data_IF_342744513953
#
_entry.id   IF_342744513953
#
_cell.length_a   1.000
_cell.length_b   1.000
_cell.length_c   1.000
_cell.angle_alpha   90.00
_cell.angle_beta   90.00
_cell.angle_gamma   90.00
#
_symmetry.space_group_name_H-M   'P 1'
#
loop_
_entity.id
_entity.type
_entity.pdbx_description
1 polymer ?
#
# COMPACT_ATOMS: atom_id res chain seq x y z
N UNK A 1 17.73 20.08 -40.21
CA UNK A 1 19.31 20.03 -40.26
C UNK A 1 19.54 21.05 -40.94
N UNK A 2 20.82 21.94 -40.95
CA UNK A 2 21.63 23.40 -41.19
C UNK A 2 21.98 22.48 -42.42
N UNK A 3 21.47 22.94 -43.69
CA UNK A 3 22.13 22.25 -44.81
C UNK A 3 23.66 22.91 -45.01
N UNK A 4 24.29 23.75 -44.44
CA UNK A 4 25.81 24.14 -44.62
C UNK A 4 26.41 23.49 -43.52
N UNK A 5 26.24 23.00 -42.58
CA UNK A 5 26.45 21.80 -41.76
C UNK A 5 27.15 20.81 -42.35
N UNK A 6 26.31 19.97 -42.93
CA UNK A 6 26.25 18.87 -43.75
C UNK A 6 27.19 18.82 -44.76
N UNK A 7 27.35 20.36 -45.64
CA UNK A 7 28.63 20.48 -46.47
C UNK A 7 29.95 20.27 -45.67
N UNK A 8 29.96 20.71 -44.68
CA UNK A 8 31.27 21.11 -44.40
C UNK A 8 31.73 19.67 -43.30
N UNK A 9 30.98 19.42 -42.39
CA UNK A 9 31.47 18.63 -41.99
C UNK A 9 31.18 17.04 -42.02
N UNK A 10 30.29 16.71 -42.94
CA UNK A 10 30.44 14.93 -43.30
C UNK A 10 31.52 15.18 -44.44
N UNK A 11 31.95 15.41 -45.57
CA UNK A 11 32.82 15.56 -46.22
C UNK A 11 34.43 15.31 -45.28
N UNK A 12 34.57 16.01 -44.09
CA UNK A 12 35.59 15.47 -43.28
C UNK A 12 36.13 14.58 -42.75
N UNK A 13 33.97 14.54 -41.83
CA UNK A 13 34.15 13.12 -41.53
C UNK A 13 34.30 11.93 -41.56
N UNK A 14 34.16 11.49 -43.11
CA UNK A 14 34.20 10.62 -44.20
C UNK A 14 35.42 10.05 -44.40
N UNK A 15 36.41 11.41 -44.42
CA UNK A 15 37.90 11.54 -44.80
C UNK A 15 38.34 10.86 -43.67
N UNK A 16 38.23 11.41 -41.94
CA UNK A 16 38.97 10.90 -41.32
C UNK A 16 38.41 9.00 -40.71
N UNK A 17 37.39 8.93 -40.97
CA UNK A 17 36.84 7.56 -41.57
C UNK A 17 37.55 6.76 -42.35
N UNK A 18 38.25 6.87 -43.40
CA UNK A 18 38.67 6.33 -44.79
C UNK A 18 39.82 6.48 -43.79
N UNK A 19 40.18 7.39 -43.60
CA UNK A 19 42.24 7.39 -43.02
C UNK A 19 42.04 6.44 -41.56
N UNK A 20 40.69 6.31 -40.74
CA UNK A 20 40.63 5.08 -39.36
C UNK A 20 41.07 3.71 -40.52
N UNK A 21 40.20 3.61 -41.70
CA UNK A 21 39.95 2.70 -41.81
C UNK A 21 41.50 2.02 -42.83
N UNK A 22 41.88 2.55 -43.18
CA UNK A 22 43.10 2.26 -43.87
C UNK A 22 44.24 2.37 -43.24
N UNK A 23 44.24 2.61 -41.76
CA UNK A 23 45.18 2.97 -40.66
C UNK A 23 45.08 1.12 -39.69
N UNK A 24 43.87 0.67 -39.95
CA UNK A 24 43.49 -0.54 -39.78
C UNK A 24 44.62 -1.56 -40.18
N UNK A 25 45.74 -2.19 -39.24
CA UNK A 25 46.90 -2.97 -40.00
C UNK A 25 45.84 -3.85 -40.04
N UNK A 26 46.08 -4.59 -41.58
CA UNK A 26 44.92 -5.49 -41.87
C UNK A 26 44.66 -7.48 -41.15
N UNK A 27 43.76 -7.43 -41.33
CA UNK A 27 42.60 -8.44 -40.47
C UNK A 27 43.80 -10.30 -40.89
N UNK A 28 44.98 -9.87 -41.10
CA UNK A 28 45.88 -11.07 -41.14
C UNK A 28 46.55 -11.43 -39.98
N UNK A 29 46.59 -10.73 -38.76
CA UNK A 29 46.82 -11.52 -37.79
C UNK A 29 45.74 -12.13 -37.03
N UNK A 30 45.41 -13.40 -36.95
CA UNK A 30 44.99 -14.54 -36.45
C UNK A 30 44.92 -13.89 -35.25
N UNK A 31 44.18 -13.58 -34.29
CA UNK A 31 44.10 -13.07 -32.49
C UNK A 31 44.25 -14.50 -31.95
N UNK A 32 45.07 -14.74 -31.23
CA UNK A 32 45.73 -15.30 -30.48
C UNK A 32 44.40 -16.41 -29.75
N UNK A 33 44.18 -17.96 -29.89
CA UNK A 33 42.58 -18.98 -29.53
C UNK A 33 42.62 -18.84 -28.31
N UNK A 34 42.68 -17.45 -27.74
CA UNK A 34 41.42 -16.82 -26.07
C UNK A 34 40.49 -17.31 -26.65
N UNK A 35 39.98 -18.20 -25.44
CA UNK A 35 38.61 -18.75 -25.12
C UNK A 35 37.61 -17.35 -25.31
N UNK A 36 36.21 -17.21 -25.51
CA UNK A 36 35.68 -16.40 -25.44
C UNK A 36 35.13 -15.18 -24.53
N UNK A 37 34.88 -16.33 -23.16
CA UNK A 37 35.24 -15.46 -22.26
C UNK A 37 36.10 -14.61 -21.79
N UNK A 38 37.31 -14.68 -22.03
CA UNK A 38 38.00 -13.92 -21.64
C UNK A 38 38.68 -12.64 -22.26
N UNK A 39 37.86 -12.86 -24.15
CA UNK A 39 37.92 -11.84 -25.07
C UNK A 39 36.54 -10.93 -24.64
N UNK A 40 35.71 -11.53 -23.63
CA UNK A 40 34.46 -10.68 -23.12
C UNK A 40 34.83 -9.63 -22.18
N UNK A 41 36.18 -10.03 -21.30
CA UNK A 41 36.28 -8.88 -20.51
C UNK A 41 36.84 -7.92 -21.01
N UNK A 42 37.82 -8.02 -22.42
CA UNK A 42 38.18 -6.87 -22.65
C UNK A 42 37.31 -5.18 -23.35
N UNK A 43 36.02 -5.78 -23.27
CA UNK A 43 34.65 -4.88 -24.03
C UNK A 43 34.22 -4.09 -22.06
N UNK A 44 34.88 -5.08 -21.18
CA UNK A 44 33.96 -4.27 -20.05
C UNK A 44 34.90 -3.62 -19.84
N UNK A 45 34.46 -2.17 -19.82
CA UNK A 45 34.72 -1.36 -18.74
C UNK A 45 34.55 -0.94 -17.28
N UNK A 46 35.04 -1.52 -16.41
CA UNK A 46 34.82 -1.29 -14.97
C UNK A 46 35.81 -0.11 -14.29
N UNK A 47 34.90 0.56 -13.28
CA UNK A 47 35.30 1.52 -12.47
C UNK A 47 36.74 1.33 -12.32
N UNK A 48 37.48 2.46 -11.75
CA UNK A 48 39.03 2.61 -11.33
C UNK A 48 38.88 1.67 -10.32
N UNK A 49 39.28 0.57 -10.28
CA UNK A 49 39.93 -0.56 -9.14
C UNK A 49 39.36 -1.67 -8.44
N UNK A 50 38.62 -1.99 -9.74
CA UNK A 50 37.67 -3.69 -9.91
C UNK A 50 37.98 -4.72 -11.06
N UNK A 51 38.16 -5.35 -10.72
CA UNK A 51 38.93 -6.81 -11.96
C UNK A 51 38.09 -6.99 -12.32
N UNK A 52 37.72 -7.05 -14.10
CA UNK A 52 36.78 -7.53 -14.79
C UNK A 52 36.39 -9.06 -14.60
N UNK A 53 35.08 -9.24 -13.94
CA UNK A 53 34.89 -10.91 -13.80
C UNK A 53 34.55 -11.00 -15.05
N UNK A 54 34.43 -12.54 -15.34
CA UNK A 54 33.73 -12.83 -16.43
C UNK A 54 32.30 -13.24 -15.58
N UNK A 55 31.40 -13.41 -16.96
CA UNK A 55 29.91 -13.72 -16.79
C UNK A 55 29.86 -15.11 -16.29
N UNK A 56 30.47 -15.99 -16.72
CA UNK A 56 30.95 -17.55 -16.10
C UNK A 56 31.32 -17.75 -15.07
N UNK A 57 32.16 -16.78 -13.98
CA UNK A 57 32.91 -16.91 -13.38
C UNK A 57 31.56 -16.20 -12.01
N UNK A 58 30.83 -15.26 -12.34
CA UNK A 58 29.96 -14.84 -11.85
C UNK A 58 28.71 -15.57 -11.62
N UNK A 59 28.41 -16.26 -12.25
CA UNK A 59 27.58 -17.46 -12.51
C UNK A 59 28.15 -18.68 -11.22
N UNK A 60 29.08 -19.22 -11.63
CA UNK A 60 29.42 -20.18 -10.27
C UNK A 60 29.86 -19.46 -9.02
N UNK A 61 29.67 -18.53 -8.71
CA UNK A 61 29.93 -17.89 -7.42
C UNK A 61 28.61 -17.59 -6.91
N UNK A 62 27.95 -17.34 -7.47
CA UNK A 62 26.27 -17.28 -7.20
C UNK A 62 25.78 -18.61 -6.77
N UNK A 63 26.13 -19.44 -8.12
CA UNK A 63 25.63 -20.69 -7.63
C UNK A 63 25.95 -21.23 -6.73
N UNK A 64 27.54 -21.39 -6.09
CA UNK A 64 28.24 -21.83 -4.32
C UNK A 64 27.35 -20.94 -3.71
N UNK A 65 27.09 -19.88 -3.53
CA UNK A 65 26.29 -18.87 -2.50
C UNK A 65 25.26 -19.58 -2.37
N UNK A 66 24.07 -19.97 -3.58
CA UNK A 66 22.62 -20.84 -3.10
C UNK A 66 23.11 -22.10 -2.75
N UNK A 67 24.01 -22.31 -3.17
CA UNK A 67 24.07 -23.73 -2.62
C UNK A 67 24.41 -24.07 -1.48
N UNK A 68 25.31 -22.98 -0.62
CA UNK A 68 26.04 -22.61 0.41
C UNK A 68 24.93 -22.33 1.67
N UNK A 69 23.59 -21.46 0.86
CA UNK A 69 22.46 -21.47 1.70
C UNK A 69 21.79 -22.19 1.78
N UNK A 70 21.19 -22.95 0.43
CA UNK A 70 20.68 -24.37 0.91
C UNK A 70 20.99 -25.51 1.96
N UNK A 71 22.37 -25.58 1.81
CA UNK A 71 22.90 -26.22 2.91
C UNK A 71 22.85 -25.61 4.07
N UNK A 72 23.05 -24.71 4.66
CA UNK A 72 22.46 -24.06 5.92
C UNK A 72 21.18 -24.40 5.92
N UNK A 73 20.15 -23.55 5.03
CA UNK A 73 19.15 -24.15 5.33
C UNK A 73 18.45 -25.27 5.58
N UNK A 74 18.60 -26.72 5.18
CA UNK A 74 18.59 -27.90 5.18
C UNK A 74 19.06 -28.60 6.39
N UNK A 75 20.62 -27.94 6.62
CA UNK A 75 20.69 -28.24 8.10
C UNK A 75 20.36 -28.28 9.31
N UNK A 76 19.78 -26.32 9.09
CA UNK A 76 18.98 -25.64 10.12
C UNK A 76 17.70 -26.34 10.35
N UNK A 77 17.00 -27.09 8.97
CA UNK A 77 15.61 -27.58 9.25
C UNK A 77 15.89 -29.02 9.88
N UNK A 78 17.47 -29.76 9.14
CA UNK A 78 17.36 -31.14 9.75
C UNK A 78 17.14 -31.34 11.03
N UNK A 79 17.97 -30.04 12.20
CA UNK A 79 18.41 -29.81 13.14
C UNK A 79 17.43 -29.72 14.08
N UNK A 80 16.55 -28.92 13.65
CA UNK A 80 15.11 -28.35 14.28
C UNK A 80 13.99 -30.02 13.75
N UNK A 81 14.31 -30.38 12.70
CA UNK A 81 13.39 -31.72 12.99
C UNK A 81 13.88 -32.40 13.67
N UNK A 82 15.05 -32.87 13.96
CA UNK A 82 15.81 -34.24 14.48
C UNK A 82 15.50 -33.58 16.16
N UNK A 83 15.80 -32.60 16.47
CA UNK A 83 15.55 -32.21 17.56
C UNK A 83 13.87 -31.93 18.42
N UNK A 84 13.48 -31.97 17.07
CA UNK A 84 12.16 -32.02 18.23
C UNK A 84 11.59 -33.40 18.23
N UNK A 85 12.36 -34.47 17.24
CA UNK A 85 11.60 -35.80 17.46
C UNK A 85 12.54 -36.57 18.90
N UNK A 86 13.57 -35.88 18.92
CA UNK A 86 14.68 -36.54 20.03
C UNK A 86 13.94 -36.39 21.46
N UNK A 87 13.53 -35.06 21.88
CA UNK A 87 12.91 -34.62 22.64
C UNK A 87 11.47 -35.79 23.22
N UNK A 88 10.87 -35.87 21.73
CA UNK A 88 9.59 -36.97 22.31
C UNK A 88 9.48 -38.70 22.57
N UNK A 89 10.81 -38.99 21.86
CA UNK A 89 10.95 -40.12 21.82
C UNK A 89 12.50 -40.16 23.40
N UNK A 90 12.72 -39.14 23.96
CA UNK A 90 13.62 -39.46 25.39
C UNK A 90 12.20 -38.61 26.52
N UNK A 91 11.15 -38.34 26.26
CA UNK A 91 10.13 -38.29 27.24
C UNK A 91 8.88 -39.37 27.48
N UNK A 92 9.06 -40.43 26.51
CA UNK A 92 8.68 -42.16 26.96
C UNK A 92 8.96 -43.06 27.53
N UNK A 93 10.35 -42.38 27.78
CA UNK A 93 11.16 -43.79 28.69
C UNK A 93 11.63 -43.63 29.57
N UNK A 94 11.08 -42.40 30.31
CA UNK A 94 11.64 -42.87 32.17
C UNK A 94 10.04 -42.92 33.05
N UNK A 95 10.54 -44.07 33.59
CA UNK A 95 9.48 -44.50 34.28
C UNK A 95 8.42 -43.63 35.36
N UNK A 96 7.45 -43.69 35.65
CA UNK A 96 5.92 -42.83 36.48
C UNK A 96 6.33 -41.90 37.77
N UNK A 97 5.66 -41.14 37.54
CA UNK A 97 4.97 -40.95 38.95
C UNK A 97 4.42 -39.46 38.61
N UNK A 98 3.31 -38.90 39.40
CA UNK A 98 2.08 -37.87 39.03
C UNK A 98 2.11 -36.35 38.99
N UNK A 99 1.18 -35.41 38.51
CA UNK A 99 1.05 -34.07 38.63
C UNK A 99 2.30 -33.29 38.51
N UNK A 100 2.10 -32.24 37.49
CA UNK A 100 1.43 -30.89 37.88
C UNK A 100 1.29 -29.97 36.57
N UNK A 101 0.54 -29.45 36.31
CA UNK A 101 -0.06 -28.82 35.56
C UNK A 101 0.80 -27.48 35.07
N UNK A 102 1.19 -27.79 33.59
CA UNK A 102 1.35 -26.19 32.95
C UNK A 102 1.76 -26.98 30.98
N UNK A 103 1.30 -26.26 30.73
CA UNK A 103 0.81 -26.23 28.93
C UNK A 103 1.53 -27.53 27.95
N UNK A 104 -0.21 -28.76 27.48
CA UNK A 104 -0.10 -29.21 26.80
C UNK A 104 0.17 -28.18 25.28
N UNK A 105 1.12 -27.63 24.93
CA UNK A 105 1.06 -27.43 23.58
C UNK A 105 2.00 -28.82 22.86
N UNK A 106 0.75 -29.58 22.98
CA UNK A 106 0.29 -30.58 21.83
C UNK A 106 0.80 -30.44 20.22
N UNK A 107 2.06 -31.15 20.22
CA UNK A 107 2.41 -30.48 19.17
C UNK A 107 2.35 -30.96 17.93
N UNK A 108 1.24 -29.80 17.73
CA UNK A 108 0.54 -30.05 16.04
C UNK A 108 1.86 -29.94 14.61
N UNK A 109 1.54 -31.26 14.28
CA UNK A 109 2.40 -31.53 12.90
C UNK A 109 2.05 -30.57 12.11
N UNK A 110 2.80 -29.44 11.39
CA UNK A 110 2.33 -28.19 10.27
C UNK A 110 2.03 -29.43 9.11
N UNK A 111 2.18 -30.47 8.82
CA UNK A 111 2.76 -31.26 7.81
C UNK A 111 1.21 -31.27 6.95
N UNK A 112 1.22 -30.40 5.66
CA UNK A 112 -0.18 -30.63 4.63
C UNK A 112 -0.69 -32.20 4.37
N UNK A 113 0.16 -33.35 4.98
CA UNK A 113 -0.60 -34.43 5.28
C UNK A 113 -1.47 -35.63 6.30
N UNK A 114 -1.10 -34.25 7.75
CA UNK A 114 -1.61 -35.10 8.33
C UNK A 114 -3.00 -34.05 9.09
N UNK A 115 -4.14 -34.48 8.67
CA UNK A 115 -5.45 -34.26 8.62
C UNK A 115 -6.01 -34.27 10.43
N UNK A 116 -5.85 -33.59 10.72
CA UNK A 116 -7.19 -34.08 12.34
C UNK A 116 -8.28 -33.68 12.12
N UNK A 117 -8.67 -35.28 12.99
CA UNK A 117 -10.37 -34.94 12.67
C UNK A 117 -10.99 -33.84 13.46
N UNK A 118 -11.35 -32.95 13.34
CA UNK A 118 -12.01 -31.51 13.48
C UNK A 118 -13.13 -31.70 13.63
N UNK A 119 -13.42 -31.81 15.06
CA UNK A 119 -14.99 -32.32 15.92
C UNK A 119 -16.09 -31.03 15.56
N UNK A 120 -16.87 -31.25 14.28
CA UNK A 120 -17.13 -29.93 14.20
C UNK A 120 -19.03 -29.37 15.16
N UNK A 121 -19.07 -30.16 16.15
CA UNK A 121 -19.83 -29.73 16.97
C UNK A 121 -19.72 -29.13 18.57
N UNK A 122 -18.54 -29.38 18.66
CA UNK A 122 -17.56 -28.80 19.63
C UNK A 122 -16.71 -26.91 19.16
N UNK A 123 -16.28 -27.24 17.62
CA UNK A 123 -16.02 -26.01 17.18
C UNK A 123 -17.25 -24.78 16.55
N UNK A 124 -18.38 -25.53 16.26
CA UNK A 124 -19.28 -24.51 16.32
C UNK A 124 -20.24 -24.09 17.04
N UNK A 125 -19.49 -23.12 17.97
CA UNK A 125 -19.90 -22.30 19.12
C UNK A 125 -21.74 -21.49 18.19
N UNK A 126 -22.70 -21.95 18.70
CA UNK A 126 -23.80 -21.06 18.49
C UNK A 126 -24.12 -20.04 19.15
N UNK A 127 -23.83 -19.31 18.47
CA UNK A 127 -24.10 -17.76 19.05
C UNK A 127 -25.32 -17.16 19.41
N UNK A 128 -26.08 -18.02 19.69
CA UNK A 128 -27.37 -17.74 20.21
C UNK A 128 -28.20 -16.30 20.66
N UNK A 129 -27.98 -15.39 19.68
CA UNK A 129 -28.14 -13.96 20.39
C UNK A 129 -29.98 -14.25 20.49
N UNK A 130 -30.08 -13.96 21.92
CA UNK A 130 -32.07 -14.23 22.40
C UNK A 130 -31.94 -12.50 22.35
N UNK A 131 -32.32 -12.50 21.28
CA UNK A 131 -33.45 -11.53 20.81
C UNK A 131 -34.80 -11.67 21.17
N UNK A 132 -34.99 -11.16 22.71
CA UNK A 132 -36.16 -10.99 23.21
C UNK A 132 -36.89 -9.74 22.72
N UNK A 133 -36.26 -9.44 22.07
CA UNK A 133 -36.99 -8.09 21.13
C UNK A 133 -36.71 -8.24 19.52
N UNK A 134 -37.84 -9.51 19.40
CA UNK A 134 -38.10 -9.73 18.05
C UNK A 134 -38.10 -8.58 16.86
N UNK A 135 -38.99 -8.52 15.40
CA UNK A 135 -39.10 -7.54 14.50
C UNK A 135 -40.67 -6.71 15.17
N UNK A 136 -41.29 -7.97 15.42
CA UNK A 136 -42.70 -7.61 15.82
C UNK A 136 -43.22 -6.92 17.16
N UNK A 137 -42.33 -6.64 17.96
CA UNK A 137 -42.15 -5.42 19.03
C UNK A 137 -42.89 -3.96 18.91
N UNK A 138 -41.70 -3.97 17.59
CA UNK A 138 -41.84 -2.54 16.64
C UNK A 138 -43.10 -2.17 16.48
N UNK A 139 -44.11 -2.94 16.02
CA UNK A 139 -45.09 -2.76 15.51
C UNK A 139 -46.42 -2.41 16.33
N UNK A 140 -46.12 -2.91 17.66
CA UNK A 140 -47.56 -2.67 19.05
C UNK A 140 -46.95 -1.41 19.53
N UNK A 141 -47.32 -0.23 18.86
CA UNK A 141 -47.73 0.87 19.51
C UNK A 141 -48.41 0.60 21.15
N UNK A 142 -47.95 0.32 22.00
CA UNK A 142 -48.80 0.51 23.43
C UNK A 142 -48.25 1.74 24.07
N UNK A 143 -49.20 2.60 24.16
CA UNK A 143 -49.50 3.88 24.58
C UNK A 143 -49.19 3.45 26.03
N UNK A 144 -48.33 3.26 26.74
CA UNK A 144 -48.12 3.12 28.30
C UNK A 144 -47.50 5.09 28.59
N UNK A 145 -48.45 5.80 28.80
CA UNK A 145 -47.22 7.47 29.96
C UNK A 145 -47.39 6.90 30.82
N UNK A 146 -45.86 7.22 31.41
CA UNK A 146 -44.89 7.33 32.03
C UNK A 146 -43.47 8.30 31.82
N UNK A 147 -43.44 8.77 32.85
CA UNK A 147 -42.14 10.07 32.52
C UNK A 147 -41.04 9.65 33.17
N UNK A 148 -40.34 10.19 32.93
CA UNK A 148 -38.64 10.75 33.29
C UNK A 148 -37.39 9.54 32.50
N UNK A 149 -36.56 10.35 32.41
CA UNK A 149 -34.79 10.07 32.07
C UNK A 149 -34.89 9.04 30.92
N UNK A 150 -35.40 9.39 29.82
CA UNK A 150 -34.46 8.91 28.60
C UNK A 150 -33.04 8.97 29.09
N UNK A 151 -31.76 8.45 28.53
CA UNK A 151 -30.37 8.40 28.33
C UNK A 151 -30.38 9.09 27.48
N UNK A 152 -29.71 10.38 28.06
CA UNK A 152 -29.44 11.48 26.56
C UNK A 152 -28.14 10.42 25.68
N UNK A 153 -28.54 10.06 24.72
CA UNK A 153 -27.59 9.40 23.74
C UNK A 153 -26.87 11.17 23.79
N UNK A 154 -25.75 10.83 24.16
CA UNK A 154 -24.71 12.08 24.19
C UNK A 154 -24.42 10.93 22.70
N UNK A 155 -24.66 12.02 20.81
CA UNK A 155 -23.67 12.07 20.34
C UNK A 155 -22.26 12.59 20.98
N UNK A 156 -21.92 11.10 21.02
CA UNK A 156 -20.17 11.40 21.00
C UNK A 156 -20.56 11.57 19.84
N UNK A 157 -19.73 12.88 19.77
CA UNK A 157 -18.79 13.03 18.50
C UNK A 157 -18.01 12.70 18.40
N UNK A 158 -17.64 11.89 17.75
CA UNK A 158 -17.14 11.05 16.73
C UNK A 158 -15.37 11.99 16.86
N UNK A 159 -15.34 12.50 17.72
CA UNK A 159 -13.64 13.08 17.79
C UNK A 159 -12.57 11.81 17.60
N UNK A 160 -13.21 11.14 17.36
CA UNK A 160 -11.95 10.20 16.98
C UNK A 160 -11.77 10.30 15.63
N UNK A 161 -11.92 11.86 15.52
CA UNK A 161 -10.75 12.00 14.22
C UNK A 161 -9.67 11.95 14.02
N UNK A 162 -9.09 10.95 13.36
CA UNK A 162 -8.01 10.17 13.28
C UNK A 162 -6.98 11.42 12.45
N UNK A 163 -6.59 11.97 13.35
CA UNK A 163 -5.64 13.30 13.20
C UNK A 163 -4.05 12.79 12.85
N UNK A 164 -3.84 12.87 12.05
CA UNK A 164 -2.07 13.05 11.79
C UNK A 164 -1.36 13.13 13.02
N UNK A 165 -1.63 13.92 13.96
CA UNK A 165 -1.31 13.91 14.88
C UNK A 165 -1.42 12.84 15.87
N UNK A 166 -2.19 11.99 16.11
CA UNK A 166 -2.81 10.66 16.66
C UNK A 166 -1.68 9.32 16.22
N UNK A 167 -1.91 9.18 14.77
CA UNK A 167 -0.92 8.07 13.93
C UNK A 167 -0.11 8.42 13.59
N UNK A 168 1.13 8.36 13.83
CA UNK A 168 2.39 8.99 13.16
C UNK A 168 2.78 8.38 11.84
N UNK A 169 2.64 7.02 11.70
CA UNK A 169 2.21 6.38 10.31
C UNK A 169 1.38 6.94 9.20
N UNK A 170 0.52 7.37 9.22
CA UNK A 170 -0.73 8.60 8.42
C UNK A 170 0.37 9.41 8.31
N UNK A 171 1.19 10.42 8.70
CA UNK A 171 1.76 11.11 8.27
C UNK A 171 2.58 10.92 7.65
N UNK A 172 3.55 9.92 7.45
CA UNK A 172 4.55 9.66 6.65
C UNK A 172 3.73 8.90 5.05
N UNK A 173 2.89 8.59 5.35
CA UNK A 173 1.90 7.98 4.05
C UNK A 173 1.70 8.74 3.36
N UNK A 174 0.51 9.79 4.13
CA UNK A 174 0.15 11.10 3.54
C UNK A 174 1.08 11.86 2.58
N UNK A 175 2.55 12.20 3.60
CA UNK A 175 4.01 12.99 2.52
C UNK A 175 4.47 11.85 1.58
N UNK A 176 4.00 10.38 2.01
CA UNK A 176 4.32 9.95 0.44
C UNK A 176 3.55 10.21 -0.69
N UNK A 177 2.42 10.13 -0.51
CA UNK A 177 1.28 10.28 -1.49
C UNK A 177 1.59 11.84 -2.13
N UNK A 178 1.80 12.52 -1.18
CA UNK A 178 2.04 14.41 -1.78
C UNK A 178 3.28 14.37 -2.28
N UNK A 179 4.37 13.62 -2.37
CA UNK A 179 6.06 13.47 -3.02
C UNK A 179 5.59 12.38 -4.08
N UNK A 180 5.00 11.49 -4.55
CA UNK A 180 4.41 10.83 -5.67
C UNK A 180 3.50 11.47 -6.23
N UNK A 181 2.73 12.20 -5.98
CA UNK A 181 1.70 13.21 -6.70
C UNK A 181 2.15 14.47 -7.55
N UNK A 182 3.34 15.12 -6.32
CA UNK A 182 3.73 16.46 -6.31
C UNK A 182 3.09 17.22 -6.07
N UNK A 183 1.56 17.10 -5.02
CA UNK A 183 0.76 17.89 -4.55
C UNK A 183 0.96 18.17 -3.03
N UNK A 184 0.65 19.46 -2.61
CA UNK A 184 0.50 19.38 -0.90
C UNK A 184 -1.04 19.52 -0.74
N UNK A 185 -1.00 19.08 0.68
CA UNK A 185 -2.33 18.93 1.17
C UNK A 185 -2.28 19.73 2.27
N UNK A 186 -3.45 20.58 2.11
CA UNK A 186 -3.96 21.30 3.13
C UNK A 186 -5.19 21.07 3.86
N UNK A 187 -5.03 20.79 5.15
CA UNK A 187 -5.86 19.63 6.10
C UNK A 187 -6.93 20.65 6.09
N UNK A 188 -8.29 20.36 4.81
CA UNK A 188 -9.32 20.75 5.48
C UNK A 188 -9.95 19.57 6.11
N UNK A 189 -10.93 20.22 7.17
CA UNK A 189 -11.70 18.62 8.20
C UNK A 189 -13.05 17.96 7.20
N UNK A 190 -12.49 16.59 6.49
CA UNK A 190 -13.67 15.95 6.20
C UNK A 190 -13.72 14.48 7.43
N UNK A 191 -14.93 14.03 6.67
CA UNK A 191 -14.86 12.47 7.02
C UNK A 191 -13.91 11.15 6.72
N UNK A 192 -13.88 10.22 7.65
CA UNK A 192 -12.75 9.53 8.12
C UNK A 192 -11.76 9.65 6.95
N UNK A 193 -10.54 10.03 7.21
CA UNK A 193 -9.11 10.47 6.87
C UNK A 193 -8.59 9.36 6.39
N UNK A 194 -8.50 7.98 7.01
CA UNK A 194 -8.85 6.41 6.66
C UNK A 194 -9.02 5.93 5.40
N UNK A 195 -10.62 5.92 5.37
CA UNK A 195 -11.25 5.78 4.06
C UNK A 195 -10.89 6.31 2.89
N UNK A 196 -10.52 7.47 2.93
CA UNK A 196 -10.12 8.34 1.28
C UNK A 196 -8.66 8.18 0.93
N UNK A 197 -7.80 7.88 2.56
CA UNK A 197 -5.98 7.84 1.39
C UNK A 197 -6.04 6.58 0.87
N UNK A 198 -7.18 5.44 1.68
CA UNK A 198 -6.91 4.27 0.96
C UNK A 198 -7.95 4.32 -0.61
N UNK A 199 -8.75 4.72 -0.69
CA UNK A 199 -9.55 5.13 -1.38
C UNK A 199 -8.66 5.85 -3.17
N UNK A 200 -7.67 6.94 -2.55
CA UNK A 200 -6.74 7.03 -3.26
C UNK A 200 -5.77 6.39 -3.75
N UNK A 201 -5.17 5.75 -2.36
CA UNK A 201 -4.29 4.63 -2.95
C UNK A 201 -4.50 3.56 -4.23
N UNK A 202 -5.33 2.94 -3.75
CA UNK A 202 -6.42 1.94 -4.88
C UNK A 202 -6.61 2.52 -5.95
N UNK A 203 -6.80 3.64 -6.16
CA UNK A 203 -7.07 4.12 -7.69
C UNK A 203 -5.90 4.84 -7.99
N UNK A 204 -4.74 5.06 -7.50
CA UNK A 204 -3.23 5.21 -8.10
C UNK A 204 -2.93 4.32 -8.62
N UNK A 205 -2.69 2.93 -8.18
CA UNK A 205 -2.55 1.91 -8.54
C UNK A 205 -3.22 1.00 -9.39
N UNK A 206 -4.71 1.82 -9.87
CA UNK A 206 -5.20 1.59 -10.88
C UNK A 206 -4.43 2.24 -11.86
N UNK A 207 -4.50 3.58 -12.10
CA UNK A 207 -3.80 4.35 -13.06
C UNK A 207 -2.86 3.78 -13.17
N UNK A 208 -1.25 3.23 -12.42
CA UNK A 208 -0.53 2.99 -12.93
C UNK A 208 -0.30 1.55 -13.53
N UNK A 209 -1.38 0.82 -12.89
CA UNK A 209 -1.81 -0.71 -14.29
C UNK A 209 -1.93 -0.46 -14.99
N UNK A 210 -3.01 0.44 -15.49
CA UNK A 210 -3.31 0.29 -16.54
C UNK A 210 -3.19 1.35 -17.32
N UNK A 211 -2.50 2.47 -17.41
CA UNK A 211 -2.03 3.56 -18.03
C UNK A 211 -0.79 3.93 -17.51
N UNK A 212 0.52 2.75 -17.83
CA UNK A 212 1.79 3.22 -17.13
C UNK A 212 2.85 3.75 -18.00
N UNK A 213 2.87 4.62 -19.51
CA UNK A 213 2.87 5.63 -19.49
C UNK A 213 2.65 7.11 -19.42
N UNK A 214 1.33 7.38 -19.00
CA UNK A 214 0.50 8.34 -18.32
C UNK A 214 1.40 8.22 -16.88
N UNK A 215 0.88 7.85 -16.18
CA UNK A 215 1.75 7.81 -14.96
C UNK A 215 2.77 8.12 -14.74
N UNK A 216 4.07 7.60 -15.77
CA UNK A 216 5.65 7.81 -15.78
C UNK A 216 5.54 9.31 -15.64
N UNK A 217 4.75 9.91 -16.94
CA UNK A 217 4.50 11.36 -16.81
C UNK A 217 4.20 12.16 -15.75
N UNK A 218 3.04 11.52 -15.26
CA UNK A 218 2.48 12.67 -14.08
C UNK A 218 2.72 11.97 -12.40
N UNK A 219 3.33 11.01 -12.00
CA UNK A 219 3.59 10.64 -10.97
C UNK A 219 5.12 11.04 -11.01
N UNK A 220 5.68 11.40 -9.51
CA UNK A 220 7.02 11.47 -9.01
C UNK A 220 7.59 10.06 -8.75
N UNK A 221 8.19 8.89 -10.05
CA UNK A 221 8.91 7.63 -9.38
C UNK A 221 10.23 8.13 -9.40
N UNK A 222 10.53 7.00 -8.10
CA UNK A 222 12.04 6.93 -7.49
C UNK A 222 13.05 6.78 -9.08
N UNK A 223 14.18 7.61 -8.78
CA UNK A 223 15.01 7.61 -9.73
C UNK A 223 14.94 7.88 -11.62
N UNK A 224 13.91 9.15 -11.40
CA UNK A 224 13.53 9.76 -12.54
C UNK A 224 14.46 10.47 -13.28
N UNK A 225 15.07 9.88 -14.30
CA UNK A 225 15.75 11.08 -14.99
C UNK A 225 15.74 12.35 -15.97
N UNK A 226 14.80 11.25 -16.54
CA UNK A 226 13.90 12.46 -17.85
C UNK A 226 12.38 11.69 -17.91
N UNK A 227 10.88 12.38 -18.17
CA UNK A 227 10.84 13.53 -17.86
C UNK A 227 11.16 14.53 -16.72
N UNK A 228 11.50 15.58 -16.60
CA UNK A 228 11.64 16.68 -15.13
C UNK A 228 10.53 16.24 -14.55
N UNK A 229 10.53 16.01 -13.36
CA UNK A 229 9.77 15.95 -11.86
C UNK A 229 8.46 16.89 -12.49
N UNK A 230 7.04 16.41 -12.33
CA UNK A 230 6.08 17.76 -12.44
C UNK A 230 6.00 18.47 -10.63
N UNK A 231 5.85 20.40 -11.59
CA UNK A 231 5.78 20.79 -10.61
C UNK A 231 4.76 21.25 -9.45
N UNK A 232 5.78 21.31 -8.61
CA UNK A 232 4.69 20.99 -7.07
C UNK A 232 3.43 21.79 -7.29
N UNK A 233 2.18 21.17 -7.22
CA UNK A 233 0.45 21.99 -7.36
C UNK A 233 -0.19 21.76 -5.57
N UNK A 234 0.41 23.14 -5.13
CA UNK A 234 -0.69 23.23 -4.04
C UNK A 234 -2.26 22.97 -3.96
N UNK A 235 -3.08 22.40 -3.71
CA UNK A 235 -4.64 22.11 -4.10
C UNK A 235 -5.00 22.61 -2.78
N UNK A 236 -5.57 23.90 -2.41
CA UNK A 236 -6.90 23.81 -1.37
C UNK A 236 -7.80 23.69 -1.91
N UNK A 237 -8.34 22.42 -0.81
CA UNK A 237 -9.67 21.82 -1.16
C UNK A 237 -10.41 22.79 -0.56
N UNK A 238 -11.08 23.76 -0.75
CA UNK A 238 -11.97 24.57 -0.35
C UNK A 238 -13.08 23.75 -0.24
N UNK A 239 -13.45 22.98 1.52
CA UNK A 239 -14.58 22.12 1.06
C UNK A 239 -15.61 23.46 1.26
N UNK A 240 -16.57 23.40 0.60
CA UNK A 240 -18.32 23.93 0.74
C UNK A 240 -18.53 23.43 1.63
N UNK A 241 -18.71 24.76 3.06
CA UNK A 241 -19.04 24.76 3.82
C UNK A 241 -20.17 23.82 3.78
N UNK A 242 -20.94 22.94 4.35
CA UNK A 242 -22.33 22.33 4.31
C UNK A 242 -23.17 23.64 4.95
N UNK A 243 -23.71 24.02 4.77
CA UNK A 243 -24.60 25.35 4.94
C UNK A 243 -25.64 24.32 6.43
N UNK A 244 -24.64 24.81 7.64
CA UNK A 244 -25.37 24.72 8.36
C UNK A 244 -26.86 25.46 8.66
N UNK A 245 -27.73 25.16 8.13
CA UNK A 245 -29.05 25.87 8.06
C UNK A 245 -30.14 24.74 7.75
N UNK A 246 -30.34 23.88 8.89
CA UNK A 246 -30.94 22.53 8.94
C UNK A 246 -32.71 23.36 8.31
N UNK A 247 -32.94 22.27 7.71
CA UNK A 247 -34.25 22.73 6.67
C UNK A 247 -35.43 22.62 7.78
N UNK A 248 -35.22 22.46 8.79
CA UNK A 248 -36.24 23.25 10.16
C UNK A 248 -35.88 24.77 10.77
N UNK A 249 -34.26 25.05 10.63
CA UNK A 249 -34.48 26.50 10.77
C UNK A 249 -35.20 27.08 10.00
N UNK A 250 -34.99 26.77 8.34
CA UNK A 250 -35.63 27.77 7.21
C UNK A 250 -36.85 27.54 7.22
N UNK A 251 -37.63 26.33 7.69
CA UNK A 251 -38.77 26.00 7.73
C UNK A 251 -39.66 27.09 9.03
N UNK A 252 -38.49 26.89 10.28
CA UNK A 252 -39.17 27.76 11.41
C UNK A 252 -39.20 29.81 10.77
N UNK A 253 -38.52 29.51 10.04
CA UNK A 253 -38.20 31.09 9.77
C UNK A 253 -39.20 31.36 8.73
N UNK A 254 -39.45 30.81 8.05
CA UNK A 254 -40.54 30.53 6.89
C UNK A 254 -41.80 30.98 7.32
N UNK A 255 -41.79 30.48 8.16
CA UNK A 255 -43.57 29.84 9.49
C UNK A 255 -43.38 31.21 9.67
N UNK A 256 -42.05 31.57 10.82
CA UNK A 256 -42.50 33.26 11.08
C UNK A 256 -43.05 34.36 9.76
N UNK A 257 -42.26 34.26 8.96
CA UNK A 257 -42.26 35.23 8.04
C UNK A 257 -43.80 35.18 7.44
N UNK A 258 -44.46 34.22 7.45
CA UNK A 258 -45.74 33.38 7.04
C UNK A 258 -46.97 34.34 8.52
N UNK A 259 -46.54 33.54 9.81
CA UNK A 259 -47.33 34.01 10.45
C UNK A 259 -47.36 35.84 10.83
N UNK A 260 -46.33 36.54 10.53
CA UNK A 260 -46.31 38.27 10.47
C UNK A 260 -46.94 38.58 9.39
N UNK A 261 -47.24 37.73 8.32
CA UNK A 261 -47.69 38.39 7.11
C UNK A 261 -49.14 38.13 7.35
N UNK A 262 -49.71 37.52 8.12
CA UNK A 262 -51.12 36.76 8.21
C UNK A 262 -51.61 37.87 9.32
N UNK A 263 -50.46 37.98 10.45
CA UNK A 263 -50.84 39.27 11.46
C UNK A 263 -50.90 40.75 10.86
N UNK A 264 -50.54 41.02 9.43
CA UNK A 264 -50.13 42.08 8.93
C UNK A 264 -51.63 42.32 8.24
N UNK A 265 -52.36 41.38 7.53
CA UNK A 265 -53.64 41.22 6.86
C UNK A 265 -54.70 41.07 7.46
N UNK A 266 -54.45 40.84 8.72
CA UNK A 266 -55.75 41.00 9.90
C UNK A 266 -55.65 42.26 10.84
N UNK A 267 -54.28 42.73 10.62
CA UNK A 267 -54.82 44.50 11.29
C UNK A 267 -55.09 45.96 10.20
N UNK A 268 -55.46 45.39 8.56
CA UNK A 268 -55.59 46.12 7.30
C UNK A 268 -57.40 46.43 7.59
N UNK A 269 -57.46 45.39 8.44
CA UNK A 269 -59.13 45.35 8.49
C UNK A 269 -60.27 46.20 9.40
N UNK A 270 -59.29 47.07 10.07
CA UNK A 270 -60.32 47.41 11.02
C UNK A 270 -60.21 49.05 11.35
N UNK A 271 -59.68 49.41 10.13
CA UNK A 271 -60.08 51.23 9.39
C UNK A 271 -60.94 51.07 8.40
N UNK A 272 -62.27 50.77 8.09
CA UNK A 272 -63.32 51.30 7.20
C UNK A 272 -64.36 51.44 7.99
#
# INVERSE_FOLDING_TARGET
MNPDWERKVIPEALRDLQSSISVCPTLTSRPPDRPLEERKLDYIHVEEGAEALSPGSINKSISELLARNRARNDASNRAEFLHSCKGRHSSNASEGLPLSESDEVESVSCARTDAKTVDREVMMKFDIAKNEEGPLRRTLKVEVKGESNGPTARIVGDDNSVTANRYPGLDERLKNLETHLAMRYVPSPPASLLHRIKFIEDHIIQLERDYPSWAALHFNQPRRGWPPPPRKAVTEVRTKGRASRSSLHRAVLEKLEVQRAIEDFKGEGEHE
#
